data_IF_946509983709
#
_entry.id   IF_946509983709
#
_cell.length_a   1.000
_cell.length_b   1.000
_cell.length_c   1.000
_cell.angle_alpha   90.00
_cell.angle_beta   90.00
_cell.angle_gamma   90.00
#
_symmetry.space_group_name_H-M   'P 1'
#
loop_
_entity.id
_entity.type
_entity.pdbx_description
1 polymer ?
#
# COMPACT_ATOMS: atom_id res chain seq x y z
N UNK A 1 5.52 0.79 7.41
CA UNK A 1 3.94 0.69 8.03
C UNK A 1 3.32 -0.39 7.31
N UNK A 2 2.83 -0.98 7.80
CA UNK A 2 2.49 -2.48 7.58
C UNK A 2 0.85 -1.74 7.33
N UNK A 3 0.14 -1.52 6.30
CA UNK A 3 -1.47 -1.26 6.36
C UNK A 3 -1.79 -2.96 6.18
N UNK A 4 -2.87 -3.05 7.12
CA UNK A 4 -3.58 -4.27 6.90
C UNK A 4 -4.24 -4.49 5.00
N UNK A 5 -3.96 -5.64 3.90
CA UNK A 5 -4.41 -5.44 3.16
C UNK A 5 -4.44 -6.92 2.41
N UNK A 6 -5.37 -7.22 1.76
CA UNK A 6 -6.12 -8.52 1.54
C UNK A 6 -4.73 -9.10 0.34
N UNK A 7 -3.55 -9.68 0.20
CA UNK A 7 -2.81 -10.19 -1.11
C UNK A 7 -3.59 -11.66 -1.18
N UNK A 8 -3.86 -11.26 -2.48
CA UNK A 8 -4.32 -12.57 -3.52
C UNK A 8 -3.65 -12.98 -4.36
N UNK A 9 -2.82 -13.53 -4.71
CA UNK A 9 -2.03 -14.49 -5.48
C UNK A 9 -2.67 -15.28 -6.73
N UNK A 10 -3.23 -14.82 -7.94
CA UNK A 10 -3.93 -15.38 -8.90
C UNK A 10 -3.25 -16.48 -9.56
N UNK A 11 -1.96 -16.36 -9.92
CA UNK A 11 -0.80 -17.06 -10.09
C UNK A 11 0.46 -17.14 -9.49
N UNK A 12 1.12 -17.85 -9.79
CA UNK A 12 3.04 -18.05 -8.97
C UNK A 12 3.62 -16.51 -9.58
N UNK A 13 2.96 -15.85 -10.86
CA UNK A 13 3.69 -14.66 -11.48
C UNK A 13 3.23 -13.38 -11.33
N UNK A 14 1.66 -13.36 -10.64
CA UNK A 14 0.95 -12.65 -10.55
C UNK A 14 0.27 -12.60 -9.51
N UNK A 15 0.35 -11.03 -8.41
CA UNK A 15 -0.27 -10.88 -7.16
C UNK A 15 -1.32 -9.91 -7.50
N UNK A 16 -2.17 -9.40 -6.52
CA UNK A 16 -2.50 -8.37 -6.42
C UNK A 16 -2.97 -7.76 -4.65
N UNK A 17 -2.88 -6.49 -4.19
CA UNK A 17 -3.44 -5.96 -2.32
C UNK A 17 -4.08 -5.12 -2.96
N UNK A 18 -5.32 -5.17 -2.15
CA UNK A 18 -6.09 -4.48 -1.77
C UNK A 18 -5.93 -4.16 -0.14
N UNK A 19 -6.00 -2.77 0.13
CA UNK A 19 -5.97 -2.40 1.84
C UNK A 19 -6.94 -1.25 1.97
N UNK A 20 -7.47 -0.84 3.05
CA UNK A 20 -8.43 0.63 3.34
C UNK A 20 -7.28 0.37 4.65
N UNK A 21 -7.32 2.11 5.18
CA UNK A 21 -6.83 2.38 6.37
C UNK A 21 -8.35 3.44 7.17
N UNK A 22 -8.23 2.95 8.13
CA UNK A 22 -9.01 4.00 8.96
C UNK A 22 -7.85 5.17 9.54
N UNK A 23 -7.88 6.09 9.85
CA UNK A 23 -7.26 7.00 10.55
C UNK A 23 -7.91 7.78 11.58
N UNK A 24 -7.03 8.37 12.98
CA UNK A 24 -7.96 8.91 13.92
C UNK A 24 -7.07 10.17 14.17
N UNK A 25 -7.17 11.17 14.26
CA UNK A 25 -6.64 12.48 14.85
C UNK A 25 -7.28 13.20 15.87
N UNK A 26 -7.07 13.46 17.15
CA UNK A 26 -7.57 14.52 17.93
C UNK A 26 -6.96 15.71 18.06
N UNK A 27 -7.62 16.82 17.86
CA UNK A 27 -7.24 18.12 17.82
C UNK A 27 -7.98 19.39 18.72
N UNK A 28 -7.62 19.74 19.35
CA UNK A 28 -9.00 20.68 20.32
C UNK A 28 -10.13 20.08 20.80
N UNK A 29 -9.84 18.73 21.61
CA UNK A 29 -11.02 18.05 21.45
C UNK A 29 -12.17 17.84 20.85
N UNK A 30 -11.76 17.80 19.09
CA UNK A 30 -12.26 17.17 18.35
C UNK A 30 -12.43 16.08 17.65
N UNK A 31 -12.42 14.81 17.54
CA UNK A 31 -11.97 13.76 16.73
C UNK A 31 -12.38 13.92 15.08
N UNK A 32 -10.88 13.71 14.20
CA UNK A 32 -11.16 13.95 13.05
C UNK A 32 -11.17 12.58 12.77
N UNK A 33 -12.19 11.97 11.42
CA UNK A 33 -11.41 10.69 11.09
C UNK A 33 -10.85 10.66 9.23
N UNK A 34 -9.89 10.20 9.68
CA UNK A 34 -9.18 9.96 7.88
C UNK A 34 -10.02 8.73 7.21
N UNK A 35 -9.67 8.84 6.01
CA UNK A 35 -9.46 7.34 5.72
C UNK A 35 -8.70 6.95 4.45
N UNK A 36 -7.72 5.94 3.81
CA UNK A 36 -7.23 5.58 2.75
C UNK A 36 -7.29 4.09 2.35
N UNK A 37 -7.00 4.33 1.06
CA UNK A 37 -7.10 2.91 0.00
C UNK A 37 -5.97 2.85 -0.32
N UNK A 38 -5.32 1.76 -0.04
CA UNK A 38 -4.43 1.17 -1.10
C UNK A 38 -4.67 0.19 -2.16
N UNK A 39 -4.04 -0.16 -3.44
CA UNK A 39 -3.87 -1.20 -4.34
C UNK A 39 -2.57 -1.17 -4.83
N UNK A 40 -2.31 -2.61 -4.81
CA UNK A 40 -0.94 -2.62 -5.59
C UNK A 40 -0.92 -4.00 -6.36
N UNK A 41 -0.14 -4.15 -7.35
CA UNK A 41 0.39 -5.47 -7.85
C UNK A 41 1.62 -6.03 -8.10
N UNK A 42 1.84 -7.37 -8.11
CA UNK A 42 3.29 -7.70 -8.00
C UNK A 42 3.43 -8.74 -9.27
N UNK A 43 4.22 -8.37 -10.23
CA UNK A 43 4.90 -9.17 -11.09
C UNK A 43 5.97 -9.92 -10.91
N UNK A 44 5.90 -11.19 -10.85
CA UNK A 44 7.37 -12.27 -11.14
C UNK A 44 8.11 -12.55 -12.32
N UNK A 45 8.89 -11.51 -12.74
CA UNK A 45 9.55 -12.23 -13.68
C UNK A 45 10.80 -12.95 -13.83
N UNK A 46 10.29 -14.78 -13.93
CA UNK A 46 11.20 -15.86 -14.02
C UNK A 46 12.17 -15.68 -14.50
N UNK A 47 12.61 -15.38 -15.65
CA UNK A 47 13.50 -15.34 -16.62
C UNK A 47 14.60 -14.39 -16.04
N UNK A 48 14.50 -13.24 -15.41
CA UNK A 48 15.57 -12.35 -15.02
C UNK A 48 15.75 -12.30 -13.54
N UNK A 49 14.84 -13.17 -12.62
CA UNK A 49 15.05 -13.17 -11.23
C UNK A 49 14.40 -12.31 -10.42
N UNK A 50 13.36 -11.67 -11.33
CA UNK A 50 13.21 -9.86 -10.76
C UNK A 50 11.70 -9.93 -10.21
N UNK A 51 11.55 -9.52 -8.96
CA UNK A 51 10.18 -9.38 -8.94
C UNK A 51 9.91 -7.74 -8.88
N UNK A 52 9.00 -7.31 -10.04
CA UNK A 52 8.55 -5.71 -9.89
C UNK A 52 7.26 -5.34 -8.79
N UNK A 53 7.08 -4.36 -8.09
CA UNK A 53 5.89 -4.47 -7.60
C UNK A 53 5.60 -2.69 -7.79
N UNK A 54 4.00 -2.41 -7.91
CA UNK A 54 3.84 -1.41 -7.91
C UNK A 54 3.03 -1.44 -6.83
N UNK A 55 3.07 -0.36 -6.09
CA UNK A 55 1.70 0.14 -5.07
C UNK A 55 1.48 1.22 -5.23
N UNK A 56 -0.13 1.91 -4.98
CA UNK A 56 -0.40 2.91 -5.05
C UNK A 56 -1.40 3.43 -3.65
N UNK A 57 -1.51 4.51 -2.87
CA UNK A 57 -1.53 4.61 -1.79
C UNK A 57 -2.59 5.94 -1.84
N UNK A 58 -3.98 6.19 -1.33
CA UNK A 58 -4.57 7.13 -1.94
C UNK A 58 -5.26 7.90 -0.27
N UNK A 59 -4.71 8.62 0.55
CA UNK A 59 -5.25 8.93 1.94
C UNK A 59 -5.87 10.25 1.99
N UNK A 60 -6.76 10.06 2.65
CA UNK A 60 -7.59 11.48 3.01
C UNK A 60 -7.42 11.73 4.54
N UNK A 61 -5.89 12.62 5.08
CA UNK A 61 -5.62 12.49 6.09
C UNK A 61 -6.33 13.84 6.85
N UNK A 62 -6.76 13.84 7.88
CA UNK A 62 -7.17 15.19 8.84
C UNK A 62 -5.73 16.37 9.40
N UNK A 63 -6.02 17.13 8.61
CA UNK A 63 -5.23 18.31 9.20
C UNK A 63 -5.11 18.31 11.13
N UNK A 64 -3.30 18.58 11.32
CA UNK A 64 -3.28 18.60 13.01
C UNK A 64 -2.99 19.72 13.13
N UNK A 65 -3.66 20.40 12.20
CA UNK A 65 -2.65 22.49 12.09
C UNK A 65 -4.26 23.11 12.02
N UNK A 66 -5.28 22.61 11.23
CA UNK A 66 -6.39 23.50 10.75
C UNK A 66 -7.41 22.51 11.19
N UNK A 67 -8.36 22.64 11.90
CA UNK A 67 -9.58 22.21 12.23
C UNK A 67 -10.45 21.95 10.88
N UNK A 68 -11.27 20.70 11.04
CA UNK A 68 -12.07 20.46 9.27
C UNK A 68 -11.31 20.62 7.95
N UNK A 69 -10.21 20.92 7.98
CA UNK A 69 -9.28 20.16 6.97
C UNK A 69 -8.92 18.89 6.44
N UNK A 70 -9.42 18.35 5.80
CA UNK A 70 -8.75 17.00 5.02
C UNK A 70 -7.62 17.50 4.12
N UNK A 71 -7.00 16.68 3.58
CA UNK A 71 -5.55 16.74 2.53
C UNK A 71 -5.25 15.56 1.92
N UNK A 72 -5.32 15.16 0.96
CA UNK A 72 -5.46 14.48 -0.41
C UNK A 72 -3.50 14.08 0.05
N UNK A 73 -3.27 13.19 0.10
CA UNK A 73 -1.79 12.76 0.37
C UNK A 73 -2.10 11.13 -0.59
N UNK A 74 -1.35 11.25 -1.95
CA UNK A 74 -1.28 10.17 -3.48
C UNK A 74 0.45 9.71 -3.21
N UNK A 75 0.42 8.49 -2.73
CA UNK A 75 1.68 8.08 -2.82
C UNK A 75 1.78 6.69 -3.99
N UNK A 76 2.32 6.90 -4.86
CA UNK A 76 3.39 5.64 -5.62
C UNK A 76 4.64 5.10 -5.41
N UNK A 77 4.75 3.73 -5.05
CA UNK A 77 5.32 3.34 -4.82
C UNK A 77 5.62 2.17 -6.05
N UNK A 78 7.12 2.41 -7.02
CA UNK A 78 7.52 1.48 -7.43
C UNK A 78 8.69 0.61 -6.80
N UNK A 79 8.55 -0.41 -6.69
CA UNK A 79 9.68 -1.10 -6.75
C UNK A 79 10.34 -2.14 -7.19
N UNK A 80 11.67 -2.39 -7.72
CA UNK A 80 11.75 -3.44 -8.24
C UNK A 80 13.35 -4.45 -7.53
N UNK A 81 12.69 -5.62 -7.13
CA UNK A 81 13.69 -6.34 -5.90
C UNK A 81 14.04 -7.43 -6.91
N UNK A 82 15.19 -7.79 -6.78
CA UNK A 82 16.39 -8.90 -7.89
C UNK A 82 16.46 -9.78 -6.62
N UNK A 83 16.20 -10.90 -6.57
CA UNK A 83 15.77 -11.90 -5.71
C UNK A 83 17.23 -13.55 -6.29
N UNK A 84 17.99 -12.51 -5.61
CA UNK A 84 18.97 -14.06 -6.26
C UNK A 84 19.05 -14.93 -4.53
N UNK A 85 17.30 -15.36 -4.36
CA UNK A 85 17.49 -16.23 -3.53
C UNK A 85 16.47 -17.52 -4.36
N UNK A 86 17.40 -18.26 -4.91
CA UNK A 86 17.75 -19.89 -5.20
C UNK A 86 16.38 -20.43 -4.64
N UNK A 87 15.29 -20.42 -4.32
CA UNK A 87 14.63 -20.56 -3.64
C UNK A 87 13.14 -21.38 -4.64
N UNK A 88 13.89 -22.70 -5.18
CA UNK A 88 12.92 -24.46 -5.44
C UNK A 88 11.52 -24.31 -5.02
N UNK A 89 10.82 -23.94 -5.66
CA UNK A 89 9.31 -24.65 -5.25
C UNK A 89 8.85 -26.16 -5.83
N UNK A 90 9.15 -27.48 -5.13
CA UNK A 90 9.06 -28.44 -5.85
C UNK A 90 7.24 -28.61 -5.82
#
# INVERSE_FOLDING_TARGET
MRIPAIEHFFTNWFASRLGIEGSLAVLNDSIMLGYGILGGITFRIVEWHCDLDLNLTYRMRPSRVVEELLYPDFICLLSVSFSDVFRSRN
#
